data_IF_195589717436
#
_entry.id   IF_195589717436
#
_cell.length_a   1.000
_cell.length_b   1.000
_cell.length_c   1.000
_cell.angle_alpha   90.00
_cell.angle_beta   90.00
_cell.angle_gamma   90.00
#
_symmetry.space_group_name_H-M   'P 1'
#
loop_
_entity.id
_entity.type
_entity.pdbx_description
1 polymer ?
#
# COMPACT_ATOMS: atom_id res chain seq x y z
N UNK A 1 -7.11 -16.30 -0.16
CA UNK A 1 -5.55 -15.54 0.35
C UNK A 1 -6.06 -14.42 0.99
N UNK A 2 -7.25 -13.31 0.29
CA UNK A 2 -7.69 -12.03 0.62
C UNK A 2 -8.47 -12.02 2.53
N UNK A 3 -8.66 -13.64 2.42
CA UNK A 3 -9.74 -14.05 3.66
C UNK A 3 -8.89 -13.85 5.07
N UNK A 4 -7.63 -14.03 5.29
CA UNK A 4 -7.27 -14.14 6.56
C UNK A 4 -7.07 -12.18 7.24
N UNK A 5 -6.69 -11.96 6.62
CA UNK A 5 -6.34 -10.39 6.81
C UNK A 5 -7.41 -9.57 7.24
N UNK A 6 -8.49 -10.01 5.77
CA UNK A 6 -10.05 -9.28 6.48
C UNK A 6 -10.96 -10.48 7.33
N UNK A 7 -10.35 -11.29 7.75
CA UNK A 7 -10.99 -11.95 9.00
C UNK A 7 -10.59 -11.24 10.10
N UNK A 8 -9.32 -10.71 10.26
CA UNK A 8 -8.87 -9.89 11.24
C UNK A 8 -9.33 -8.58 11.58
N UNK A 9 -9.19 -8.06 10.58
CA UNK A 9 -9.68 -6.29 10.89
C UNK A 9 -11.62 -6.80 11.24
N UNK A 10 -12.32 -7.70 10.29
CA UNK A 10 -13.77 -8.12 10.77
C UNK A 10 -14.04 -8.37 12.22
N UNK A 11 -12.88 -8.66 13.10
CA UNK A 11 -13.23 -9.07 14.34
C UNK A 11 -13.26 -8.45 15.46
N UNK A 12 -12.41 -6.65 15.18
CA UNK A 12 -12.51 -5.56 16.22
C UNK A 12 -14.01 -5.12 15.99
N UNK A 13 -15.38 -5.78 16.46
CA UNK A 13 -16.45 -5.04 16.44
C UNK A 13 -17.00 -4.40 17.30
N UNK A 14 -16.99 -2.99 18.01
CA UNK A 14 -18.04 -2.04 18.50
C UNK A 14 -18.55 -0.89 18.36
N UNK A 15 -18.98 -0.74 17.00
CA UNK A 15 -19.38 0.69 16.76
C UNK A 15 -20.16 0.55 15.45
N UNK A 16 -21.38 1.30 15.40
CA UNK A 16 -21.98 1.47 14.16
C UNK A 16 -21.09 2.24 13.48
N UNK A 17 -19.82 2.68 13.15
CA UNK A 17 -19.04 2.75 12.10
C UNK A 17 -17.97 2.03 11.77
N UNK A 18 -18.39 0.60 11.98
CA UNK A 18 -18.11 -0.36 11.86
C UNK A 18 -18.78 -1.13 10.13
N UNK A 19 -19.70 -0.19 10.04
CA UNK A 19 -20.26 0.01 8.62
C UNK A 19 -19.14 0.64 7.39
N UNK A 20 -18.37 1.50 7.47
CA UNK A 20 -17.19 2.23 7.04
C UNK A 20 -16.05 1.72 6.60
N UNK A 21 -16.02 0.75 8.00
CA UNK A 21 -14.86 -0.20 7.50
C UNK A 21 -14.90 -1.20 6.95
N UNK A 22 -16.32 -2.28 6.90
CA UNK A 22 -16.50 -3.24 5.97
C UNK A 22 -16.70 -2.76 4.75
N UNK A 23 -16.91 -1.77 4.54
CA UNK A 23 -16.63 -1.27 3.08
C UNK A 23 -15.40 -0.60 2.33
N UNK A 24 -13.94 -0.43 3.69
CA UNK A 24 -12.85 0.26 3.68
C UNK A 24 -12.52 -1.40 2.87
N UNK A 25 -12.37 -2.46 3.99
CA UNK A 25 -11.89 -3.55 3.96
C UNK A 25 -12.37 -4.45 2.86
N UNK A 26 -13.41 -4.34 1.46
CA UNK A 26 -13.75 -4.70 0.39
C UNK A 26 -13.01 -4.91 -1.17
N UNK A 27 -12.48 -3.66 -0.87
CA UNK A 27 -11.87 -3.28 -2.31
C UNK A 27 -12.90 -3.27 -3.29
N UNK A 28 -14.17 -4.06 -3.24
CA UNK A 28 -15.69 -3.20 -3.47
C UNK A 28 -15.87 -1.80 -3.21
N UNK A 29 -15.32 -0.94 -3.81
CA UNK A 29 -16.06 0.22 -4.18
C UNK A 29 -17.05 -0.20 -4.50
N UNK A 30 -18.33 -0.86 -3.59
CA UNK A 30 -19.80 -0.63 -4.31
C UNK A 30 -20.20 0.90 -3.96
N UNK A 31 -20.61 1.49 -5.55
CA UNK A 31 -21.34 2.57 -5.47
C UNK A 31 -22.07 3.14 -4.38
N UNK A 32 -22.45 2.47 -3.17
CA UNK A 32 -23.15 2.88 -2.26
C UNK A 32 -22.81 3.44 -0.87
N UNK A 33 -21.59 3.81 -0.93
CA UNK A 33 -20.90 4.54 -0.02
C UNK A 33 -21.17 5.71 -0.19
N UNK A 34 -22.53 6.08 0.25
CA UNK A 34 -23.11 7.34 0.04
C UNK A 34 -22.94 8.35 1.49
N UNK A 35 -21.61 9.49 1.33
CA UNK A 35 -20.86 9.89 2.34
C UNK A 35 -22.39 10.82 3.40
N UNK A 36 -23.52 10.53 2.55
CA UNK A 36 -24.82 11.03 3.38
C UNK A 36 -25.13 10.07 4.79
N UNK A 37 -24.66 9.26 4.66
CA UNK A 37 -24.59 8.13 5.88
C UNK A 37 -23.89 9.17 7.03
N UNK A 38 -22.84 9.90 6.85
CA UNK A 38 -22.31 10.83 7.79
C UNK A 38 -22.97 11.89 8.01
N UNK A 39 -23.97 12.08 7.40
CA UNK A 39 -24.87 13.66 7.90
C UNK A 39 -25.63 13.52 9.15
N UNK A 40 -25.87 12.11 9.93
CA UNK A 40 -26.55 12.12 11.08
C UNK A 40 -26.01 12.46 12.14
N UNK A 41 -24.38 12.63 11.67
CA UNK A 41 -23.54 12.96 12.94
C UNK A 41 -23.06 14.61 12.87
N UNK A 42 -24.07 14.82 12.01
CA UNK A 42 -23.82 16.58 11.73
C UNK A 42 -24.77 17.54 12.60
N UNK A 43 -24.47 18.51 12.86
CA UNK A 43 -25.50 19.17 13.70
C UNK A 43 -25.90 20.15 12.91
N UNK A 44 -27.26 20.46 12.61
CA UNK A 44 -28.29 21.12 11.56
C UNK A 44 -27.94 22.28 12.02
N UNK A 45 -27.37 23.27 13.04
CA UNK A 45 -27.44 24.50 12.86
C UNK A 45 -26.17 25.01 12.78
N UNK A 46 -24.72 24.56 12.86
CA UNK A 46 -24.08 24.70 12.46
C UNK A 46 -23.32 24.25 11.20
N UNK A 47 -23.50 23.14 11.08
CA UNK A 47 -23.44 22.04 9.71
C UNK A 47 -21.90 21.84 10.17
N UNK A 48 -21.51 21.43 11.15
CA UNK A 48 -20.54 20.71 11.36
C UNK A 48 -20.47 19.42 12.52
N UNK A 49 -19.38 18.66 12.56
CA UNK A 49 -19.81 17.53 13.08
C UNK A 49 -20.14 17.29 15.17
N UNK A 50 -21.29 17.07 15.08
CA UNK A 50 -21.26 17.38 16.82
C UNK A 50 -20.13 16.89 17.65
N UNK A 51 -19.47 18.26 18.63
CA UNK A 51 -18.64 18.14 20.01
C UNK A 51 -18.68 17.11 20.31
N UNK A 52 -20.25 16.43 20.67
CA UNK A 52 -20.02 15.51 21.84
C UNK A 52 -19.16 13.75 21.34
N UNK A 53 -18.93 13.35 19.86
CA UNK A 53 -17.89 12.94 19.48
C UNK A 53 -16.47 13.06 19.50
N UNK A 54 -15.96 14.21 19.70
CA UNK A 54 -14.35 14.81 20.05
C UNK A 54 -14.12 13.74 21.37
N UNK A 55 -14.59 12.79 21.67
CA UNK A 55 -14.41 12.17 23.20
C UNK A 55 -14.38 10.63 22.82
N UNK A 56 -15.18 10.15 21.91
CA UNK A 56 -14.99 8.91 21.02
C UNK A 56 -13.54 8.81 20.16
N UNK A 57 -12.50 8.37 20.95
CA UNK A 57 -11.24 8.02 19.82
C UNK A 57 -11.68 6.85 19.19
N UNK A 58 -12.34 6.05 19.31
CA UNK A 58 -12.34 4.46 18.42
C UNK A 58 -13.51 5.08 17.27
N UNK A 59 -14.22 5.69 17.54
CA UNK A 59 -15.40 6.76 15.98
C UNK A 59 -14.65 7.44 15.20
N UNK A 60 -13.71 8.26 16.21
CA UNK A 60 -12.79 9.52 15.73
C UNK A 60 -11.67 8.68 14.44
N UNK A 61 -11.48 7.34 14.67
CA UNK A 61 -10.33 6.74 14.05
C UNK A 61 -11.18 6.31 12.75
N UNK A 62 -12.52 5.23 13.03
CA UNK A 62 -13.01 5.01 12.25
C UNK A 62 -13.70 5.90 10.89
N UNK A 63 -14.10 7.62 11.39
CA UNK A 63 -14.06 8.63 10.59
C UNK A 63 -13.01 9.18 9.65
N UNK A 64 -11.97 9.11 10.36
CA UNK A 64 -10.41 9.63 9.83
C UNK A 64 -10.24 8.56 8.96
N UNK A 65 -10.01 7.14 8.94
CA UNK A 65 -9.55 5.66 7.79
C UNK A 65 -10.81 5.87 6.72
N UNK A 66 -12.15 6.47 7.11
CA UNK A 66 -13.36 6.50 5.85
C UNK A 66 -13.22 8.01 5.14
N UNK A 67 -12.44 8.92 6.03
CA UNK A 67 -12.99 10.30 5.07
C UNK A 67 -11.41 9.82 3.87
N UNK A 68 -11.06 9.14 3.83
CA UNK A 68 -9.61 8.92 2.47
C UNK A 68 -10.53 7.90 1.47
N UNK A 69 -12.09 7.93 1.67
CA UNK A 69 -12.48 7.29 0.60
C UNK A 69 -13.61 8.35 -0.31
N UNK A 70 -13.19 9.51 0.16
CA UNK A 70 -14.40 10.48 -0.70
C UNK A 70 -13.92 10.79 -1.73
N UNK A 71 -14.75 11.12 -2.22
CA UNK A 71 -14.79 11.61 -3.62
C UNK A 71 -14.71 13.22 -4.06
N UNK A 72 -14.16 13.85 -5.13
CA UNK A 72 -14.15 15.10 -5.17
C UNK A 72 -15.78 15.69 -5.12
N UNK A 73 -15.74 16.70 -4.22
CA UNK A 73 -17.09 17.47 -4.24
C UNK A 73 -17.96 16.86 -2.83
N UNK A 74 -17.53 16.22 -2.32
CA UNK A 74 -18.28 15.25 -1.14
C UNK A 74 -17.68 16.11 -0.12
N UNK A 75 -18.21 17.18 0.18
CA UNK A 75 -18.01 18.24 1.53
C UNK A 75 -18.19 17.58 2.87
N UNK A 76 -18.60 16.77 3.14
CA UNK A 76 -18.82 15.93 4.31
C UNK A 76 -17.85 15.25 4.46
N UNK A 77 -16.82 14.74 3.55
CA UNK A 77 -16.06 14.12 3.36
C UNK A 77 -14.42 14.80 4.42
N UNK A 78 -15.16 16.13 3.42
CA UNK A 78 -13.99 16.80 4.07
C UNK A 78 -13.81 17.48 5.17
N UNK A 79 -15.10 17.84 5.71
CA UNK A 79 -14.95 17.88 7.17
C UNK A 79 -15.03 16.43 8.28
N UNK A 80 -15.12 15.48 7.54
CA UNK A 80 -14.71 14.45 8.09
C UNK A 80 -13.88 13.99 8.09
N UNK A 81 -12.89 14.13 7.53
CA UNK A 81 -11.07 14.42 7.45
C UNK A 81 -10.36 15.30 8.70
N UNK A 82 -11.03 16.40 8.00
CA UNK A 82 -11.07 17.78 9.08
C UNK A 82 -10.96 17.57 10.89
N UNK A 83 -12.43 17.44 10.92
CA UNK A 83 -12.74 17.29 12.29
C UNK A 83 -11.95 16.01 13.22
N UNK A 84 -12.02 14.95 12.47
CA UNK A 84 -11.32 13.40 12.85
C UNK A 84 -10.15 13.40 13.50
N UNK A 85 -9.36 14.34 12.31
CA UNK A 85 -7.68 14.55 12.73
C UNK A 85 -7.03 15.86 13.58
N UNK A 86 -8.17 16.29 13.63
CA UNK A 86 -7.93 17.76 14.73
C UNK A 86 -7.53 17.00 15.96
N UNK A 87 -8.91 16.44 16.34
CA UNK A 87 -8.96 15.85 17.43
C UNK A 87 -8.68 14.38 17.79
N UNK A 88 -8.17 13.56 16.69
CA UNK A 88 -7.21 12.48 16.89
C UNK A 88 -5.73 12.88 17.43
N UNK A 89 -5.14 14.16 17.00
CA UNK A 89 -3.94 14.91 16.91
C UNK A 89 -3.83 15.19 18.61
N UNK A 90 -5.26 15.92 19.12
CA UNK A 90 -5.60 16.37 20.34
C UNK A 90 -5.20 15.48 21.38
N UNK A 91 -5.95 14.17 20.63
CA UNK A 91 -6.27 13.50 21.66
C UNK A 91 -4.98 12.31 22.12
N UNK A 92 -4.10 11.95 20.98
CA UNK A 92 -2.84 11.32 20.80
C UNK A 92 -2.51 11.40 22.25
N UNK A 93 -2.15 12.03 23.30
CA UNK A 93 -1.19 12.37 24.11
C UNK A 93 -1.76 11.44 25.43
N UNK A 94 -3.17 11.40 25.43
CA UNK A 94 -3.92 11.49 26.66
C UNK A 94 -5.08 9.79 26.32
N UNK A 95 -4.98 9.07 25.26
CA UNK A 95 -5.17 7.68 25.02
C UNK A 95 -4.06 6.59 25.80
N UNK A 96 -5.40 6.01 26.99
CA UNK A 96 -4.89 5.31 27.94
C UNK A 96 -4.78 3.48 27.49
N UNK A 97 -5.51 3.54 26.44
CA UNK A 97 -5.16 2.35 25.91
C UNK A 97 -4.18 2.39 24.77
N UNK A 98 -2.64 1.37 25.07
CA UNK A 98 -1.73 1.31 24.27
C UNK A 98 -1.61 0.84 23.15
N UNK A 99 -2.68 -0.16 22.97
CA UNK A 99 -3.11 -0.98 21.47
C UNK A 99 -4.06 0.17 20.37
N UNK A 100 -4.78 1.24 21.23
CA UNK A 100 -5.76 2.22 20.40
C UNK A 100 -4.61 2.96 20.37
N UNK A 101 -3.74 3.41 20.88
CA UNK A 101 -2.38 4.76 20.96
C UNK A 101 -1.45 4.32 19.45
N UNK A 102 -0.95 3.00 19.36
CA UNK A 102 -0.79 2.85 18.40
C UNK A 102 -1.22 2.73 17.25
N UNK A 103 -2.82 2.68 17.20
CA UNK A 103 -3.38 2.46 16.33
C UNK A 103 -3.32 4.18 15.28
N UNK A 104 -4.15 4.73 16.58
CA UNK A 104 -3.73 6.39 15.77
C UNK A 104 -3.18 6.73 15.32
N UNK A 105 -1.85 6.49 16.21
CA UNK A 105 -0.44 7.16 15.42
C UNK A 105 0.05 6.73 14.20
N UNK A 106 -0.39 4.97 13.80
CA UNK A 106 0.16 4.79 12.56
C UNK A 106 -0.72 5.34 11.83
N UNK A 107 -2.40 5.47 12.20
CA UNK A 107 -2.89 6.62 11.15
C UNK A 107 -3.01 7.78 10.67
N UNK A 108 -2.17 8.82 11.78
CA UNK A 108 -2.25 9.83 11.48
C UNK A 108 -0.41 9.83 10.49
N UNK A 109 0.35 9.13 11.41
CA UNK A 109 1.17 9.47 10.33
C UNK A 109 1.16 9.01 8.30
N UNK A 110 -0.06 7.54 8.09
CA UNK A 110 -0.30 7.08 6.88
C UNK A 110 -1.87 6.66 7.07
N UNK A 111 -2.79 6.80 6.16
CA UNK A 111 -4.11 6.53 6.54
C UNK A 111 -4.15 4.92 5.92
N UNK A 112 -4.86 4.26 6.44
CA UNK A 112 -4.95 2.41 6.04
C UNK A 112 -5.36 2.17 4.05
N UNK A 113 -5.99 3.63 3.71
CA UNK A 113 -6.16 3.39 2.33
C UNK A 113 -4.64 3.19 1.68
N UNK A 114 -3.81 4.60 1.56
CA UNK A 114 -2.82 4.52 1.21
C UNK A 114 -1.58 3.78 1.39
N UNK A 115 -1.94 2.62 2.18
CA UNK A 115 -0.88 1.48 2.88
C UNK A 115 -0.84 -0.09 1.93
N UNK A 116 -0.06 -0.19 1.92
CA UNK A 116 0.25 -1.45 0.99
C UNK A 116 -0.14 -2.49 1.99
N UNK A 117 -1.01 -3.34 1.25
CA UNK A 117 -1.86 -4.37 2.08
C UNK A 117 -0.89 -5.69 3.07
N UNK A 118 0.30 -5.70 1.96
CA UNK A 118 1.04 -6.57 2.93
C UNK A 118 2.00 -5.74 4.03
N UNK A 119 1.99 -5.03 3.99
CA UNK A 119 2.95 -4.01 5.35
C UNK A 119 2.15 -4.01 6.36
N UNK A 120 0.72 -3.62 5.98
CA UNK A 120 -0.25 -3.26 7.05
C UNK A 120 -0.58 -4.28 7.52
N UNK A 121 -0.06 -5.91 6.76
CA UNK A 121 -0.73 -6.89 7.66
C UNK A 121 0.32 -7.42 8.21
N UNK A 122 1.33 -7.36 7.75
CA UNK A 122 2.54 -7.35 8.53
C UNK A 122 2.82 -6.92 10.13
N UNK A 123 2.51 -5.69 10.45
CA UNK A 123 2.06 -5.12 11.13
C UNK A 123 1.11 -5.18 11.90
N UNK A 124 -0.30 -5.26 11.79
CA UNK A 124 -1.39 -5.72 12.36
C UNK A 124 -1.42 -6.60 12.92
N UNK A 125 -0.55 -7.83 12.60
CA UNK A 125 -0.87 -9.05 13.15
C UNK A 125 -0.02 -9.09 14.22
N UNK A 126 1.54 -8.31 14.52
CA UNK A 126 1.81 -7.83 15.85
C UNK A 126 0.99 -7.08 16.75
N UNK A 127 0.45 -5.97 16.13
CA UNK A 127 -0.74 -5.23 17.05
C UNK A 127 -1.85 -5.85 17.13
N UNK A 128 -2.26 -7.16 16.55
CA UNK A 128 -3.84 -7.78 16.71
C UNK A 128 -2.96 -8.76 18.40
N UNK A 129 -1.51 -9.27 17.99
CA UNK A 129 -1.36 -10.52 19.25
C UNK A 129 -1.43 -9.83 20.56
N UNK A 130 -1.46 -8.10 20.71
CA UNK A 130 -1.79 -7.72 22.13
C UNK A 130 -2.87 -6.96 22.68
N UNK A 131 -3.89 -7.40 21.38
CA UNK A 131 -5.09 -7.29 21.77
C UNK A 131 -6.00 -7.87 22.69
N UNK A 132 -7.05 -7.51 23.43
CA UNK A 132 -7.76 -8.64 24.52
C UNK A 132 -8.36 -9.35 23.96
N UNK A 133 -8.98 -9.03 22.74
CA UNK A 133 -9.92 -9.44 21.54
C UNK A 133 -9.18 -10.40 20.72
N UNK A 134 -8.35 -10.97 20.99
CA UNK A 134 -7.29 -11.16 19.57
C UNK A 134 -7.80 -12.61 19.67
N UNK A 135 -8.30 -13.56 18.57
CA UNK A 135 -8.61 -14.91 18.57
C UNK A 135 -6.97 -15.50 17.95
N UNK A 136 -7.10 -16.55 18.69
CA UNK A 136 -5.39 -17.09 18.36
C UNK A 136 -5.40 -18.05 17.06
N UNK A 137 -6.38 -18.80 16.76
CA UNK A 137 -6.58 -19.30 15.40
C UNK A 137 -6.76 -18.61 14.29
N UNK A 138 -7.17 -17.29 14.36
CA UNK A 138 -6.89 -16.50 13.35
C UNK A 138 -5.66 -15.91 12.83
N UNK A 139 -5.15 -15.86 14.21
CA UNK A 139 -3.68 -14.88 13.99
C UNK A 139 -2.33 -16.06 13.70
N UNK A 140 -2.64 -17.08 14.37
CA UNK A 140 -2.34 -18.47 13.28
C UNK A 140 -2.64 -18.44 11.78
N UNK A 141 -3.74 -18.13 11.49
CA UNK A 141 -3.78 -18.69 10.13
C UNK A 141 -3.48 -17.86 9.22
N UNK A 142 -2.98 -16.06 9.91
CA UNK A 142 -2.74 -15.18 8.96
C UNK A 142 -1.03 -15.72 9.17
N UNK A 143 -0.37 -15.87 10.54
CA UNK A 143 1.21 -15.93 10.43
C UNK A 143 1.31 -17.03 9.44
N UNK A 144 0.57 -18.07 9.62
CA UNK A 144 0.68 -18.96 8.11
C UNK A 144 0.98 -18.44 7.06
N UNK A 145 -0.76 -18.24 6.62
CA UNK A 145 -0.46 -17.73 5.63
C UNK A 145 0.27 -16.58 4.85
N UNK A 146 0.59 -15.64 5.72
CA UNK A 146 2.17 -14.72 5.52
C UNK A 146 2.97 -15.65 5.09
N UNK A 147 3.83 -16.20 5.86
CA UNK A 147 4.55 -17.05 5.89
C UNK A 147 4.84 -17.80 4.54
N UNK A 148 3.53 -18.86 4.01
CA UNK A 148 3.30 -19.08 2.96
C UNK A 148 3.70 -18.24 1.62
N UNK A 149 3.01 -17.35 1.44
CA UNK A 149 2.88 -16.63 0.67
C UNK A 149 4.35 -15.88 0.39
N UNK A 150 4.93 -15.03 1.57
CA UNK A 150 6.67 -15.32 1.35
C UNK A 150 7.48 -15.61 1.29
N UNK A 151 7.48 -17.10 1.36
CA UNK A 151 8.25 -18.28 0.78
C UNK A 151 8.43 -18.28 -0.62
N UNK A 152 6.85 -18.30 -1.22
CA UNK A 152 6.93 -17.96 -2.91
C UNK A 152 7.75 -16.54 -3.24
N UNK A 153 7.58 -15.79 -2.58
CA UNK A 153 8.40 -14.63 -3.12
C UNK A 153 9.87 -14.64 -3.02
N UNK A 154 10.15 -15.43 -1.46
CA UNK A 154 11.52 -15.67 -1.74
C UNK A 154 12.17 -16.49 -2.96
N UNK A 155 11.62 -17.73 -3.48
CA UNK A 155 11.81 -18.26 -4.51
C UNK A 155 11.39 -17.70 -5.81
N UNK A 156 10.54 -16.82 -6.42
CA UNK A 156 10.63 -15.88 -6.90
C UNK A 156 11.74 -14.52 -7.70
N UNK A 157 12.24 -14.59 -5.47
CA UNK A 157 13.52 -13.31 -5.73
C UNK A 157 14.90 -14.16 -6.24
N UNK A 158 14.96 -15.67 -6.36
CA UNK A 158 16.00 -16.46 -6.26
C UNK A 158 15.78 -16.62 -7.83
N UNK A 159 15.13 -16.68 -8.64
CA UNK A 159 15.14 -16.52 -9.90
C UNK A 159 15.33 -15.35 -10.66
N UNK A 160 15.07 -13.86 -9.94
CA UNK A 160 15.27 -12.95 -10.40
C UNK A 160 16.49 -12.59 -10.56
N UNK A 161 17.21 -13.08 -9.33
CA UNK A 161 18.66 -12.91 -9.37
C UNK A 161 20.17 -13.55 -10.14
N UNK A 162 19.37 -14.77 -10.59
CA UNK A 162 20.24 -15.60 -11.42
C UNK A 162 19.74 -14.76 -12.68
N UNK A 163 18.40 -14.43 -13.20
CA UNK A 163 18.35 -13.92 -14.61
C UNK A 163 19.08 -12.54 -14.54
N UNK A 164 19.06 -11.83 -13.56
CA UNK A 164 19.48 -10.48 -13.51
C UNK A 164 21.42 -10.29 -13.24
N UNK A 165 21.89 -11.57 -13.01
CA UNK A 165 23.08 -12.23 -12.79
C UNK A 165 23.42 -12.64 -14.25
N UNK A 166 22.76 -13.21 -14.68
CA UNK A 166 23.11 -13.78 -16.29
C UNK A 166 23.10 -12.36 -17.28
N UNK A 167 22.53 -11.81 -16.99
CA UNK A 167 22.53 -10.60 -17.96
C UNK A 167 23.67 -9.88 -17.88
N UNK A 168 24.68 -9.97 -17.19
CA UNK A 168 26.23 -9.85 -16.86
C UNK A 168 25.83 -8.28 -16.35
N UNK A 169 24.48 -7.65 -15.62
CA UNK A 169 24.98 -6.21 -15.51
C UNK A 169 24.93 -5.80 -13.62
N UNK A 170 25.06 -6.70 -13.20
CA UNK A 170 25.46 -6.40 -11.71
C UNK A 170 27.21 -6.14 -11.74
N UNK A 171 28.03 -6.51 -12.70
CA UNK A 171 29.38 -5.70 -12.93
C UNK A 171 29.71 -4.81 -13.81
N UNK A 172 28.60 -3.48 -13.98
CA UNK A 172 28.34 -2.19 -14.44
C UNK A 172 28.34 -1.02 -13.29
N UNK A 173 29.32 -0.80 -13.01
CA UNK A 173 29.62 0.52 -12.25
C UNK A 173 28.95 1.80 -12.18
N UNK A 174 27.88 1.40 -13.40
CA UNK A 174 27.16 2.92 -13.98
C UNK A 174 25.99 2.54 -13.27
N UNK A 175 25.44 1.66 -13.46
CA UNK A 175 23.79 1.06 -13.37
C UNK A 175 23.62 0.89 -11.82
N UNK A 176 22.90 1.39 -11.10
CA UNK A 176 22.16 1.43 -9.75
C UNK A 176 21.21 -0.44 -9.82
N UNK A 177 22.20 -1.16 -9.14
CA UNK A 177 21.72 -2.16 -8.52
C UNK A 177 20.63 -2.39 -7.64
N UNK A 178 19.03 -2.11 -8.17
CA UNK A 178 17.74 -1.51 -7.04
C UNK A 178 17.07 -3.17 -7.33
N UNK A 179 17.45 -4.12 -7.88
CA UNK A 179 16.62 -5.55 -7.99
C UNK A 179 15.64 -5.63 -7.04
N UNK A 180 16.25 -5.95 -5.54
CA UNK A 180 15.67 -5.80 -4.12
C UNK A 180 14.30 -4.99 -4.02
N UNK A 181 14.71 -3.39 -4.32
CA UNK A 181 13.54 -2.45 -4.67
C UNK A 181 12.63 -3.08 -5.42
N UNK A 182 12.61 -3.54 -6.65
CA UNK A 182 12.29 -3.52 -8.05
C UNK A 182 11.13 -5.00 -7.48
N UNK A 183 11.69 -6.46 -6.65
CA UNK A 183 10.87 -6.98 -6.55
C UNK A 183 9.75 -6.39 -5.19
N UNK A 184 10.41 -5.89 -4.04
CA UNK A 184 9.77 -5.58 -2.86
C UNK A 184 8.44 -4.51 -3.58
N UNK A 185 8.68 -3.90 -4.35
CA UNK A 185 7.47 -3.02 -5.20
C UNK A 185 6.69 -3.77 -5.43
N UNK A 186 7.06 -4.56 -6.57
CA UNK A 186 6.40 -5.65 -7.27
C UNK A 186 5.17 -6.65 -6.44
N UNK A 187 6.01 -6.98 -5.47
CA UNK A 187 5.33 -7.88 -4.55
C UNK A 187 4.24 -7.10 -3.56
N UNK A 188 4.67 -5.56 -3.24
CA UNK A 188 3.88 -4.56 -3.27
C UNK A 188 2.64 -5.26 -3.55
N UNK A 189 2.46 -4.25 -4.77
CA UNK A 189 1.39 -4.35 -5.66
C UNK A 189 0.53 -5.33 -5.78
N UNK A 190 0.90 -6.78 -6.26
CA UNK A 190 0.79 -7.66 -6.77
C UNK A 190 0.99 -8.93 -5.72
N UNK A 191 0.47 -9.33 -4.66
CA UNK A 191 1.10 -9.96 -2.95
C UNK A 191 0.65 -11.47 -3.59
N UNK A 192 -0.95 -11.72 -4.33
CA UNK A 192 -0.99 -13.01 -4.51
C UNK A 192 -0.11 -13.95 -5.74
N UNK A 193 -0.16 -15.00 -4.43
CA UNK A 193 0.56 -16.20 -5.39
C UNK A 193 -0.01 -16.65 -6.55
N UNK A 194 -1.00 -16.61 -6.65
CA UNK A 194 -1.40 -16.92 -8.39
C UNK A 194 -1.04 -15.99 -9.24
N UNK A 195 -0.45 -14.94 -8.97
CA UNK A 195 0.26 -14.22 -10.06
C UNK A 195 1.38 -13.92 -9.78
N UNK A 196 2.19 -15.05 -9.77
CA UNK A 196 3.62 -15.32 -9.80
C UNK A 196 4.20 -14.76 -10.69
N UNK A 197 3.54 -15.51 -12.52
CA UNK A 197 4.38 -14.80 -13.38
C UNK A 197 4.68 -13.97 -13.97
N UNK A 198 2.99 -13.09 -13.59
CA UNK A 198 2.95 -11.54 -13.59
C UNK A 198 3.98 -10.87 -12.39
N UNK A 199 4.09 -11.29 -11.27
CA UNK A 199 4.92 -10.39 -10.56
C UNK A 199 6.86 -10.26 -10.74
N UNK A 200 7.13 -11.61 -11.86
CA UNK A 200 8.54 -11.78 -11.87
C UNK A 200 8.35 -11.19 -13.65
N UNK A 201 7.33 -10.90 -14.59
CA UNK A 201 7.57 -10.76 -15.56
C UNK A 201 7.76 -8.83 -15.62
N UNK A 202 7.05 -8.22 -14.71
CA UNK A 202 6.54 -7.04 -13.91
C UNK A 202 7.53 -6.71 -13.30
N UNK A 203 8.22 -7.30 -12.63
CA UNK A 203 10.14 -7.13 -11.86
C UNK A 203 10.83 -6.98 -12.98
N UNK A 204 10.88 -7.74 -13.91
CA UNK A 204 11.74 -7.72 -15.20
C UNK A 204 11.38 -6.38 -16.06
N UNK A 205 10.68 -6.03 -15.92
CA UNK A 205 10.07 -4.78 -17.27
C UNK A 205 10.33 -3.62 -16.21
N UNK A 206 10.32 -4.00 -14.98
CA UNK A 206 11.01 -2.27 -13.94
C UNK A 206 12.43 -2.25 -14.31
N UNK A 207 13.00 -3.08 -13.70
CA UNK A 207 14.30 -3.22 -13.58
C UNK A 207 15.05 -2.64 -14.98
N UNK A 208 14.49 -3.11 -15.99
CA UNK A 208 14.49 -2.52 -17.46
C UNK A 208 14.28 -0.80 -17.76
N UNK A 209 13.20 -0.65 -17.39
CA UNK A 209 12.84 0.53 -17.49
C UNK A 209 14.32 1.43 -16.53
N UNK A 210 14.50 1.18 -15.37
CA UNK A 210 15.59 1.78 -14.29
C UNK A 210 16.96 1.61 -15.15
N UNK A 211 17.34 0.77 -15.97
CA UNK A 211 18.13 0.94 -16.76
C UNK A 211 18.72 1.80 -17.74
N UNK A 212 17.32 1.99 -18.52
CA UNK A 212 17.45 2.62 -19.87
C UNK A 212 17.12 4.25 -18.73
N UNK A 213 16.56 4.42 -17.69
CA UNK A 213 16.73 5.64 -16.99
C UNK A 213 17.67 5.92 -17.16
N UNK A 214 18.57 4.94 -16.26
CA UNK A 214 20.45 5.49 -16.15
C UNK A 214 20.92 5.34 -17.30
N UNK A 215 20.57 5.28 -18.44
CA UNK A 215 20.93 5.62 -19.81
C UNK A 215 20.92 6.82 -20.10
N UNK A 216 19.89 7.54 -19.86
CA UNK A 216 18.92 8.75 -20.11
C UNK A 216 19.33 9.42 -19.33
N UNK A 217 19.64 9.49 -17.99
CA UNK A 217 20.11 10.41 -17.08
C UNK A 217 21.82 10.70 -17.05
N UNK A 218 22.49 9.62 -17.26
CA UNK A 218 23.69 9.62 -16.79
C UNK A 218 25.11 9.43 -18.04
N UNK A 219 24.60 8.48 -18.79
CA UNK A 219 25.67 8.00 -19.88
C UNK A 219 25.51 8.98 -21.25
N UNK A 220 23.94 8.76 -21.90
CA UNK A 220 23.80 8.87 -23.16
C UNK A 220 24.33 10.39 -24.00
N UNK A 221 25.19 10.71 -24.64
CA UNK A 221 24.67 12.11 -25.40
C UNK A 221 23.40 12.17 -25.99
N UNK A 222 23.09 13.47 -26.60
CA UNK A 222 21.89 13.83 -26.91
C UNK A 222 21.62 13.35 -28.47
N UNK A 223 22.29 12.59 -29.35
CA UNK A 223 22.58 12.03 -30.43
C UNK A 223 22.25 10.28 -30.07
N UNK A 224 23.13 10.47 -29.52
CA UNK A 224 22.85 8.55 -28.96
C UNK A 224 21.61 8.52 -28.11
N UNK A 225 20.92 9.15 -27.21
CA UNK A 225 19.92 9.45 -26.62
C UNK A 225 18.26 9.43 -28.15
N UNK A 226 18.91 9.83 -29.25
CA UNK A 226 18.22 10.21 -30.13
C UNK A 226 17.64 8.88 -31.06
N UNK A 227 19.25 7.78 -31.06
CA UNK A 227 19.17 6.88 -31.71
C UNK A 227 18.26 5.68 -31.14
N UNK A 228 18.78 5.59 -29.90
CA UNK A 228 17.73 4.65 -28.63
C UNK A 228 16.60 5.02 -28.76
N UNK A 229 16.02 6.20 -28.79
CA UNK A 229 14.49 6.69 -28.69
C UNK A 229 13.68 5.99 -30.12
N UNK A 230 14.70 6.20 -31.06
CA UNK A 230 14.41 5.91 -32.78
C UNK A 230 14.26 3.87 -32.87
N UNK A 231 14.88 3.85 -32.15
CA UNK A 231 15.38 2.37 -32.23
C UNK A 231 14.13 1.76 -31.76
N UNK A 232 13.61 2.62 -30.03
CA UNK A 232 12.50 1.57 -29.06
C UNK A 232 11.23 1.59 -29.87
N UNK A 233 11.31 3.15 -30.90
CA UNK A 233 10.07 3.58 -31.42
C UNK A 233 9.49 2.15 -32.68
N UNK A 234 10.55 1.71 -32.77
CA UNK A 234 10.74 0.98 -34.61
C UNK A 234 10.62 -0.90 -34.00
N UNK A 235 10.69 -1.21 -32.58
CA UNK A 235 11.12 -1.96 -32.23
C UNK A 235 12.09 -3.26 -33.37
N UNK A 236 13.06 -2.57 -33.43
CA UNK A 236 14.30 -3.01 -34.74
C UNK A 236 15.19 -3.40 -32.94
N UNK A 237 14.96 -4.64 -32.76
CA UNK A 237 16.44 -5.45 -32.30
C UNK A 237 17.30 -5.69 -33.28
N UNK A 238 17.50 -6.03 -34.74
CA UNK A 238 18.46 -5.95 -35.29
C UNK A 238 19.28 -4.86 -36.23
N UNK A 239 20.61 -4.15 -35.51
CA UNK A 239 21.24 -3.18 -35.88
C UNK A 239 22.08 -3.28 -34.36
N UNK A 240 23.83 -2.88 -35.20
CA UNK A 240 24.62 -2.76 -34.08
C UNK A 240 24.30 -1.79 -33.07
N UNK A 241 24.95 -1.92 -31.82
CA UNK A 241 24.58 -1.45 -30.40
C UNK A 241 25.52 -0.48 -30.41
N UNK A 242 25.95 1.01 -30.49
CA UNK A 242 26.81 1.44 -30.39
C UNK A 242 28.33 0.96 -29.67
N UNK A 243 29.71 1.32 -30.24
CA UNK A 243 30.21 0.68 -29.07
C UNK A 243 29.94 0.78 -27.68
N UNK A 244 30.05 2.03 -27.53
CA UNK A 244 29.86 2.58 -26.21
C UNK A 244 28.64 1.87 -25.21
N UNK A 245 28.08 1.01 -25.62
CA UNK A 245 26.65 0.11 -24.69
C UNK A 245 27.30 -1.59 -25.04
N UNK A 246 28.54 -1.72 -25.74
CA UNK A 246 29.04 -3.12 -25.35
C UNK A 246 30.28 -2.83 -24.76
N UNK A 247 29.75 -3.02 -23.45
CA UNK A 247 30.78 -3.55 -22.21
C UNK A 247 31.63 -4.71 -22.38
#
# INVERSE_FOLDING_TARGET
MMCAYLKIVRNSRSSPCSQAQVLIDHQYISPLFHADVFRKFIDSETGNFRSVLANDVKGLLSLYEASFLGFKGEVVMDKALAFSTAHLKEKKKIISSPGLAVKVEHALDMPIHWRPNRLEARWFMEVYEEQPDMNPNLLKLAKLDYNIVQLIHREEFGRLVRWWTELGLGNMTFFRDNLVEHCFWTSLVIFDPKYSDLREMTTKVVAMITLIDDVYDLLGTLEELELLTHLINQLVVHLTIPQTFQL
#
